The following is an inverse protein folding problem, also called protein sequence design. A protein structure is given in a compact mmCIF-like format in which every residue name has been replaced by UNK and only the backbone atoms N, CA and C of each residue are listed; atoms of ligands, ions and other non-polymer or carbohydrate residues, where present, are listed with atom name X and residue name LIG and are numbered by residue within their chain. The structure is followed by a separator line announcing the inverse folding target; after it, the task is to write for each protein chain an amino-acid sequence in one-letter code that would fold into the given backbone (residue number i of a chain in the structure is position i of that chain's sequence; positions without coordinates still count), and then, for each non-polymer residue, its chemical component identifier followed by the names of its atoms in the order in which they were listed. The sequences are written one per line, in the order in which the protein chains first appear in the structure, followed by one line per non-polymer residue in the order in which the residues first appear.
data_IF_808178701269
#
_entry.id   IF_808178701269
#
_cell.length_a   1.000
_cell.length_b   1.000
_cell.length_c   1.000
_cell.angle_alpha   90.00
_cell.angle_beta   90.00
_cell.angle_gamma   90.00
#
_symmetry.space_group_name_H-M   'P 1'
#
loop_
_entity.id
_entity.type
_entity.pdbx_description
1 polymer ?
#
# COMPACT_ATOMS: atom_id res chain seq x y z
N UNK A 1 4.61 -14.61 24.68
CA UNK A 1 3.80 -15.54 24.34
C UNK A 1 2.21 -14.79 23.58
N UNK A 2 2.07 -15.65 22.17
CA UNK A 2 1.53 -14.49 21.78
C UNK A 2 -0.56 -15.27 22.35
N UNK A 3 -0.98 -13.68 22.30
CA UNK A 3 -2.52 -13.80 22.73
C UNK A 3 -3.70 -14.01 21.30
N UNK A 4 -3.99 -15.23 21.78
CA UNK A 4 -5.29 -15.46 20.62
C UNK A 4 -6.82 -15.45 20.98
N UNK A 5 -7.49 -14.98 20.44
CA UNK A 5 -8.86 -14.73 20.59
C UNK A 5 -9.63 -15.82 18.93
N UNK A 6 -10.25 -16.66 19.57
CA UNK A 6 -11.30 -16.90 18.25
C UNK A 6 -10.40 -17.32 16.90
N UNK A 7 -9.11 -18.08 17.61
CA UNK A 7 -8.08 -18.66 16.22
C UNK A 7 -7.85 -17.17 15.12
N UNK A 8 -7.63 -15.98 16.30
CA UNK A 8 -6.77 -14.62 15.96
C UNK A 8 -6.17 -14.01 16.99
N UNK A 9 -4.90 -13.72 16.02
CA UNK A 9 -3.91 -13.01 17.18
C UNK A 9 -4.53 -11.74 17.16
N UNK A 10 -3.98 -11.09 18.31
CA UNK A 10 -4.30 -9.40 18.79
C UNK A 10 -3.12 -8.95 18.93
N UNK A 11 -1.98 -9.58 19.58
CA UNK A 11 -0.53 -9.37 19.19
C UNK A 11 0.06 -9.67 18.29
N UNK A 12 1.35 -8.60 17.54
CA UNK A 12 1.70 -8.67 16.21
C UNK A 12 2.98 -8.48 16.29
N UNK A 13 4.02 -9.65 16.30
CA UNK A 13 5.50 -9.03 16.06
C UNK A 13 5.95 -9.07 14.89
N UNK A 14 7.30 -8.42 14.27
CA UNK A 14 7.97 -9.15 13.28
C UNK A 14 7.97 -10.24 13.14
N UNK A 15 8.08 -11.29 13.79
CA UNK A 15 8.28 -12.82 13.44
C UNK A 15 7.04 -13.31 12.90
N UNK A 16 5.92 -12.84 14.05
CA UNK A 16 4.85 -13.12 13.13
C UNK A 16 3.82 -12.77 12.09
N UNK A 17 4.07 -11.52 11.35
CA UNK A 17 3.62 -10.79 10.20
C UNK A 17 3.41 -12.23 9.16
N UNK A 18 1.91 -11.14 8.74
CA UNK A 18 2.27 -12.66 6.87
C UNK A 18 3.22 -11.76 5.84
N UNK A 19 3.82 -12.87 5.10
CA UNK A 19 4.91 -12.28 4.23
C UNK A 19 4.66 -12.54 3.14
N UNK A 20 4.21 -11.65 2.10
CA UNK A 20 3.87 -11.80 0.55
C UNK A 20 4.69 -11.10 -0.22
N UNK A 21 5.58 -11.99 -1.10
CA UNK A 21 6.24 -11.81 -2.32
C UNK A 21 5.31 -11.10 -3.35
N UNK A 22 5.90 -10.10 -4.18
CA UNK A 22 4.82 -9.51 -5.09
C UNK A 22 6.37 -9.42 -6.51
N UNK A 23 6.24 -9.26 -7.59
CA UNK A 23 7.26 -9.17 -8.24
C UNK A 23 7.46 -7.69 -8.48
N UNK A 24 7.04 -6.53 -7.63
CA UNK A 24 8.14 -5.30 -7.15
C UNK A 24 7.96 -4.89 -5.82
N UNK A 25 8.21 -5.70 -5.05
CA UNK A 25 8.26 -5.61 -3.39
C UNK A 25 7.61 -6.78 -2.99
N UNK A 26 7.61 -6.20 -1.42
CA UNK A 26 6.62 -7.27 -0.37
C UNK A 26 5.79 -6.81 0.61
N UNK A 27 4.92 -7.35 0.56
CA UNK A 27 4.28 -6.76 1.94
C UNK A 27 4.39 -8.18 3.22
N UNK A 28 4.49 -6.81 4.32
CA UNK A 28 4.15 -7.96 5.39
C UNK A 28 2.80 -7.73 6.27
N UNK A 29 1.75 -8.12 5.94
CA UNK A 29 0.79 -8.38 6.54
C UNK A 29 0.56 -8.11 8.30
N UNK A 30 0.52 -6.75 8.31
CA UNK A 30 0.44 -6.83 10.13
C UNK A 30 -1.22 -6.86 11.09
N UNK A 31 -2.15 -6.49 10.32
CA UNK A 31 -3.56 -6.88 10.28
C UNK A 31 -4.21 -7.00 9.10
N UNK A 32 -4.93 -7.48 9.18
CA UNK A 32 -5.80 -7.57 8.04
C UNK A 32 -6.99 -9.44 8.53
N UNK A 33 -8.64 -9.26 7.39
CA UNK A 33 -8.99 -10.16 7.71
C UNK A 33 -8.80 -11.74 7.80
N UNK A 34 -9.37 -12.37 8.45
CA UNK A 34 -8.50 -13.88 8.89
C UNK A 34 -7.23 -14.34 9.47
N UNK A 35 -6.52 -12.96 9.82
CA UNK A 35 -5.18 -12.91 10.46
C UNK A 35 -5.13 -12.61 11.95
N UNK A 36 -5.83 -10.98 12.08
CA UNK A 36 -6.50 -10.18 13.10
C UNK A 36 -7.97 -10.28 12.92
N UNK A 37 -8.82 -9.65 13.80
CA UNK A 37 -10.03 -9.90 14.11
C UNK A 37 -10.59 -8.63 13.24
N UNK A 38 -9.72 -8.41 12.22
CA UNK A 38 -9.84 -7.01 11.84
C UNK A 38 -11.14 -6.88 10.78
N UNK A 39 -11.83 -5.63 10.84
CA UNK A 39 -13.73 -5.54 9.93
C UNK A 39 -12.99 -4.23 8.85
N UNK A 40 -12.33 -3.52 10.07
CA UNK A 40 -12.67 -1.39 9.65
C UNK A 40 -11.41 -1.59 9.05
N UNK A 41 -9.95 -1.72 9.57
CA UNK A 41 -8.49 -1.45 9.30
C UNK A 41 -7.63 -2.83 8.44
N UNK A 42 -7.19 -2.57 7.75
CA UNK A 42 -5.93 -3.02 7.24
C UNK A 42 -4.42 -2.25 7.55
N UNK A 43 -3.68 -2.92 7.93
CA UNK A 43 -2.36 -2.06 8.18
C UNK A 43 -1.27 -3.35 7.32
N UNK A 44 -0.43 -3.08 6.32
CA UNK A 44 0.46 -3.38 5.62
C UNK A 44 1.57 -2.65 5.83
N UNK A 45 2.97 -3.53 5.98
CA UNK A 45 4.04 -2.65 6.21
C UNK A 45 4.68 -3.30 4.29
N UNK A 46 5.01 -2.10 3.24
CA UNK A 46 5.47 -2.52 2.18
C UNK A 46 7.38 -2.18 1.99
N UNK A 47 7.92 -2.98 1.28
CA UNK A 47 9.07 -2.87 0.96
C UNK A 47 9.11 -2.98 -0.63
N UNK A 48 10.04 -1.64 -1.23
CA UNK A 48 9.91 -1.58 -2.22
C UNK A 48 11.22 -1.35 -3.08
N UNK A 49 12.16 -2.26 -3.71
CA UNK A 49 13.26 -2.11 -4.12
C UNK A 49 13.32 -0.89 -4.96
N UNK A 50 14.54 -0.48 -4.93
CA UNK A 50 15.43 0.54 -6.25
C UNK A 50 14.48 0.29 -7.53
N UNK A 51 13.80 1.17 -8.19
CA UNK A 51 13.50 0.85 -9.65
C UNK A 51 12.32 0.38 -9.78
N UNK A 52 11.70 0.03 -8.34
CA UNK A 52 10.54 -1.02 -7.86
C UNK A 52 9.14 0.11 -8.25
N UNK A 53 8.13 -0.38 -8.27
CA UNK A 53 6.46 0.75 -8.25
C UNK A 53 5.52 -0.42 -8.53
N UNK A 54 4.57 -0.19 -7.65
CA UNK A 54 2.89 -0.34 -7.66
C UNK A 54 2.50 0.76 -8.42
N UNK A 55 2.42 0.28 -9.98
CA UNK A 55 1.90 1.01 -10.85
C UNK A 55 0.22 1.42 -10.46
N UNK A 56 0.17 2.46 -11.33
CA UNK A 56 -1.30 2.92 -11.00
C UNK A 56 -2.45 1.75 -11.34
N UNK A 57 -3.26 1.98 -9.61
CA UNK A 57 -4.28 1.06 -9.49
C UNK A 57 -5.32 2.11 -8.66
N UNK A 58 -5.97 1.28 -8.43
CA UNK A 58 -7.61 1.78 -7.33
C UNK A 58 -8.30 0.61 -6.91
N UNK A 59 -8.52 0.81 -5.57
CA UNK A 59 -9.29 -0.04 -4.60
C UNK A 59 -10.49 0.28 -4.53
N UNK A 60 -11.84 -0.04 -5.41
CA UNK A 60 -13.32 -0.08 -5.54
C UNK A 60 -13.30 0.80 -3.58
N UNK A 61 -13.20 -0.14 -3.08
CA UNK A 61 -13.95 -0.29 -2.10
C UNK A 61 -13.72 0.66 -0.72
N UNK A 62 -12.11 0.82 -0.89
CA UNK A 62 -11.40 1.22 0.43
C UNK A 62 -10.71 2.60 0.29
N UNK A 63 -10.61 3.35 1.09
CA UNK A 63 -9.57 4.64 1.52
C UNK A 63 -8.29 4.14 1.91
N UNK A 64 -7.28 4.79 1.96
CA UNK A 64 -6.11 4.21 2.13
C UNK A 64 -5.08 5.85 2.85
N UNK A 65 -3.98 5.18 3.48
CA UNK A 65 -3.06 6.06 4.04
C UNK A 65 -2.35 5.63 3.65
N UNK A 66 -1.16 6.22 3.21
CA UNK A 66 0.29 6.18 2.54
C UNK A 66 1.13 6.97 3.91
N UNK A 67 2.57 6.25 4.64
CA UNK A 67 3.08 7.05 5.34
C UNK A 67 4.08 6.43 5.40
N UNK A 68 5.80 6.73 5.09
CA UNK A 68 6.89 6.44 4.74
C UNK A 68 7.55 6.89 5.73
N UNK A 69 8.12 5.41 5.87
CA UNK A 69 9.26 5.16 7.05
C UNK A 69 10.98 5.42 6.37
N UNK A 70 10.43 4.97 5.35
CA UNK A 70 12.72 5.03 4.91
C UNK A 70 12.41 5.24 3.59
N UNK A 71 13.54 5.52 2.78
CA UNK A 71 13.55 5.67 1.32
C UNK A 71 12.81 7.29 0.98
N UNK A 72 12.60 7.05 -0.89
CA UNK A 72 11.77 8.21 -1.84
C UNK A 72 10.97 7.58 -1.86
N UNK A 73 9.38 8.14 -2.21
CA UNK A 73 8.74 7.68 -2.92
C UNK A 73 8.47 9.04 -4.01
N UNK A 74 8.09 8.54 -5.07
CA UNK A 74 7.09 8.95 -6.08
C UNK A 74 5.64 9.22 -5.83
N UNK A 75 4.81 9.63 -5.00
CA UNK A 75 4.00 9.25 -5.00
C UNK A 75 2.48 10.34 -5.78
N UNK A 76 1.80 9.54 -6.55
CA UNK A 76 0.57 9.92 -7.08
C UNK A 76 -0.71 9.74 -6.81
N UNK A 77 -2.05 10.82 -6.92
CA UNK A 77 -2.92 10.67 -6.24
C UNK A 77 -3.20 11.13 -7.27
N UNK A 78 -4.54 10.61 -7.91
CA UNK A 78 -5.23 11.32 -9.33
C UNK A 78 -4.23 11.73 -10.12
N UNK A 79 -4.38 13.05 -10.60
CA UNK A 79 -3.25 13.21 -11.82
C UNK A 79 -1.86 13.98 -10.94
N UNK A 80 -2.15 14.45 -9.65
CA UNK A 80 -0.97 15.20 -8.78
C UNK A 80 0.02 14.54 -7.97
N UNK A 81 1.32 14.27 -7.90
CA UNK A 81 2.37 13.86 -7.48
C UNK A 81 3.20 14.65 -6.79
N UNK A 82 3.76 13.96 -5.39
CA UNK A 82 4.89 14.42 -4.67
C UNK A 82 5.57 13.54 -4.45
N UNK A 83 6.76 14.23 -4.36
CA UNK A 83 7.82 13.24 -3.53
C UNK A 83 7.79 13.27 -2.06
N UNK A 84 7.79 11.70 -1.56
CA UNK A 84 7.77 11.78 -0.28
C UNK A 84 8.49 11.25 0.40
N UNK A 85 8.98 11.39 1.62
CA UNK A 85 10.29 11.39 2.40
C UNK A 85 9.78 11.21 3.77
N UNK A 86 10.67 10.24 5.07
CA UNK A 86 9.88 9.84 5.74
C UNK A 86 9.24 10.60 6.70
N UNK A 87 8.63 10.06 7.33
CA UNK A 87 7.33 11.17 7.83
C UNK A 87 6.20 11.25 6.96
N UNK A 88 6.76 12.18 5.74
CA UNK A 88 5.71 12.49 4.75
C UNK A 88 4.08 11.31 4.77
N UNK A 89 3.58 11.85 4.58
CA UNK A 89 2.09 10.93 4.30
C UNK A 89 0.99 11.40 2.70
N UNK A 90 0.40 10.14 2.61
CA UNK A 90 -0.55 10.63 1.74
C UNK A 90 -2.25 9.64 1.99
N UNK A 91 -2.75 11.06 1.45
CA UNK A 91 -4.47 10.44 1.46
C UNK A 91 -5.39 9.95 0.14
N UNK A 92 -5.32 8.79 0.23
CA UNK A 92 -6.39 8.23 -1.36
C UNK A 92 -7.69 8.27 -0.72
N UNK A 93 -8.25 8.70 -1.47
CA UNK A 93 -9.75 9.01 -0.83
C UNK A 93 -10.36 7.62 -1.66
N UNK A 94 -11.37 7.47 -1.56
CA UNK A 94 -12.18 5.37 -1.80
C UNK A 94 -12.26 5.72 -3.16
N UNK A 95 -11.64 4.81 -3.85
CA UNK A 95 -11.63 4.45 -5.26
C UNK A 95 -10.76 5.38 -6.11
N UNK A 96 -9.81 6.03 -5.83
CA UNK A 96 -8.89 6.70 -6.74
C UNK A 96 -7.97 6.16 -6.48
N UNK A 97 -7.48 6.11 -8.81
CA UNK A 97 -6.34 6.02 -8.82
C UNK A 97 -5.07 6.59 -7.92
N UNK A 98 -4.14 6.02 -7.77
CA UNK A 98 -2.86 6.00 -7.71
C UNK A 98 -1.77 5.34 -7.79
N UNK A 99 -0.79 5.76 -7.54
CA UNK A 99 0.48 4.64 -7.89
C UNK A 99 1.71 5.28 -6.73
N UNK A 100 2.54 4.10 -6.47
CA UNK A 100 3.86 4.40 -5.75
C UNK A 100 4.95 4.01 -6.37
N UNK A 101 6.02 4.60 -6.51
CA UNK A 101 7.01 4.61 -7.73
C UNK A 101 8.40 4.95 -6.44
N UNK A 102 9.15 4.41 -6.32
CA UNK A 102 10.51 3.99 -5.73
C UNK A 102 11.24 5.24 -6.19
N UNK A 103 11.91 6.57 -5.77
CA UNK A 103 12.24 7.55 -6.57
C UNK A 103 13.69 7.53 -6.09
N UNK A 104 14.48 6.53 -5.45
CA UNK A 104 15.30 6.57 -4.44
C UNK A 104 16.45 5.58 -5.02
N UNK A 105 17.59 5.47 -4.38
CA UNK A 105 18.40 4.57 -4.68
C UNK A 105 18.50 3.50 -3.43
N UNK A 106 17.75 3.57 -2.21
CA UNK A 106 17.61 2.43 -1.28
C UNK A 106 15.80 1.99 -1.37
N UNK A 107 15.95 1.35 -0.56
CA UNK A 107 14.71 0.84 -0.70
C UNK A 107 13.95 1.38 -0.17
N UNK A 108 12.47 1.55 -0.64
CA UNK A 108 11.24 2.33 0.18
C UNK A 108 10.60 1.60 0.69
N UNK A 109 10.40 2.23 2.24
CA UNK A 109 9.69 1.52 3.06
C UNK A 109 8.55 2.12 3.25
N UNK A 110 7.23 1.55 3.34
CA UNK A 110 5.90 2.97 3.66
C UNK A 110 5.07 1.60 4.47
N UNK A 111 3.96 2.38 5.52
CA UNK A 111 2.52 1.98 5.89
C UNK A 111 1.81 2.00 5.34
N UNK A 112 1.02 1.36 4.91
CA UNK A 112 -0.37 1.48 4.19
C UNK A 112 -1.17 0.81 4.97
N UNK A 113 -2.49 1.63 5.30
CA UNK A 113 -3.67 1.54 6.26
C UNK A 113 -4.76 1.58 4.98
N UNK A 114 -5.68 0.69 5.16
CA UNK A 114 -6.75 0.50 4.27
C UNK A 114 -8.09 0.81 5.34
N UNK A 115 -9.35 1.15 4.68
CA UNK A 115 -10.89 0.59 5.48
C UNK A 115 -11.74 0.93 4.28
N UNK A 116 -12.28 -0.16 4.55
CA UNK A 116 -12.97 -0.94 5.19
C UNK A 116 -11.95 -2.51 5.05
N UNK A 117 -12.00 -3.21 6.04
CA UNK A 117 -11.20 -3.92 5.64
C UNK A 117 -11.81 -5.49 5.33
N UNK A 118 -13.27 -5.32 5.55
CA UNK A 118 -14.27 -6.27 4.48
C UNK A 118 -15.31 -5.46 4.27
N UNK A 119 -15.29 -6.25 2.65
CA UNK A 119 -16.30 -5.93 1.75
C UNK A 119 -16.33 -6.26 0.54
N UNK A 120 -17.28 -6.05 -0.49
CA UNK A 120 -17.78 -6.47 -1.63
C UNK A 120 -16.76 -6.36 -2.87
N UNK A 121 -16.76 -7.05 -3.69
CA UNK A 121 -15.94 -7.00 -4.86
C UNK A 121 -14.45 -6.96 -4.69
N UNK A 122 -14.30 -6.87 -5.69
CA UNK A 122 -12.13 -6.46 -6.04
C UNK A 122 -11.45 -5.95 -5.02
N UNK A 123 -10.15 -6.33 -4.40
CA UNK A 123 -9.86 -5.44 -3.66
C UNK A 123 -9.22 -4.29 -4.28
N UNK A 124 -8.79 -4.99 -5.43
CA UNK A 124 -7.74 -3.88 -6.54
C UNK A 124 -8.49 -4.10 -7.99
N UNK A 125 -8.04 -2.83 -8.29
CA UNK A 125 -8.13 -2.82 -10.22
C UNK A 125 -6.59 -2.27 -10.41
N UNK A 126 -6.06 -3.27 -11.93
CA UNK A 126 -4.97 -2.17 -12.32
C UNK A 126 -5.14 -1.62 -12.94
N UNK A 127 -5.08 0.00 -13.32
CA UNK A 127 -5.17 0.69 -14.58
C UNK A 127 -3.81 1.11 -15.33
N UNK A 128 -2.66 0.74 -14.76
CA UNK A 128 -1.67 1.13 -15.35
C UNK A 128 -1.48 0.78 -17.20
N UNK A 129 -2.33 0.28 -17.37
CA UNK A 129 -1.78 0.33 -18.50
C UNK A 129 -3.17 0.65 -19.10
N UNK A 130 -4.04 1.78 -19.11
CA UNK A 130 -4.98 2.12 -19.34
C UNK A 130 -4.79 3.80 -19.75
N UNK A 131 -5.11 4.73 -20.15
CA UNK A 131 -5.03 6.08 -20.70
C UNK A 131 -6.49 6.31 -19.27
N UNK A 132 -5.56 7.73 -18.62
CA UNK A 132 -4.57 8.77 -19.00
C UNK A 132 -3.23 8.08 -18.59
N UNK A 133 -3.26 7.06 -17.33
CA UNK A 133 -1.93 6.91 -16.76
C UNK A 133 -1.43 6.14 -17.38
N UNK A 134 -1.75 5.17 -18.64
CA UNK A 134 -0.14 4.76 -19.26
C UNK A 134 0.82 6.04 -19.41
N UNK A 135 0.19 7.19 -19.97
CA UNK A 135 1.47 8.06 -20.60
C UNK A 135 1.84 9.30 -19.41
N UNK A 136 0.73 9.43 -18.17
CA UNK A 136 0.84 10.21 -17.33
C UNK A 136 2.41 10.96 -17.17
N UNK A 137 2.95 9.42 -16.45
CA UNK A 137 4.44 9.75 -16.04
C UNK A 137 5.06 10.32 -16.88
N UNK A 138 5.18 9.90 -18.41
CA UNK A 138 5.75 10.57 -19.12
C UNK A 138 5.85 11.80 -19.62
N UNK A 139 4.07 12.60 -19.61
CA UNK A 139 3.88 13.75 -19.47
C UNK A 139 4.34 14.41 -18.74
N UNK A 140 4.68 14.54 -17.35
CA UNK A 140 4.51 15.08 -16.27
C UNK A 140 6.48 15.32 -15.92
N UNK A 141 7.24 14.90 -16.82
CA UNK A 141 8.53 15.15 -17.06
C UNK A 141 9.04 15.87 -18.30
#
# INVERSE_FOLDING_TARGET
RQQVSNGFLRFITPENTQVEKLPWGEHEWISRVGFTEAEKLILVRVTMPPSQAHEFHRHPAMEEIIYILEGKAEQWVDRESQILIPGNSAHIPLNIVHGTYNAGESNLVFLAILSPAIFDGPPIIDVSREEPWVSLRDDAT
#
